data_IF_696853839785
#
_entry.id   IF_696853839785
#
_cell.length_a   1.000
_cell.length_b   1.000
_cell.length_c   1.000
_cell.angle_alpha   90.00
_cell.angle_beta   90.00
_cell.angle_gamma   90.00
#
_symmetry.space_group_name_H-M   'P 1'
#
loop_
_entity.id
_entity.type
_entity.pdbx_description
1 polymer ?
#
# COMPACT_ATOMS: atom_id res chain seq x y z
N UNK A 1 -9.94 8.21 10.92
CA UNK A 1 -9.47 6.57 9.90
C UNK A 1 -8.59 5.69 11.24
N UNK A 2 -7.50 6.51 11.99
CA UNK A 2 -6.57 5.69 12.64
C UNK A 2 -6.95 4.77 13.96
N UNK A 3 -8.57 4.92 14.68
CA UNK A 3 -9.23 3.78 15.30
C UNK A 3 -9.55 2.65 14.52
N UNK A 4 -10.11 2.85 13.42
CA UNK A 4 -10.60 1.34 12.22
C UNK A 4 -9.53 0.79 11.41
N UNK A 5 -8.36 1.51 11.53
CA UNK A 5 -7.55 0.91 11.00
C UNK A 5 -6.39 -0.42 12.04
N UNK A 6 -6.46 0.42 13.52
CA UNK A 6 -5.96 -0.83 14.33
C UNK A 6 -7.12 -1.04 14.68
N UNK A 7 -8.15 -1.59 14.50
CA UNK A 7 -9.09 -2.87 14.69
C UNK A 7 -9.33 -3.67 13.93
N UNK A 8 -8.98 -3.49 12.58
CA UNK A 8 -8.86 -4.08 11.65
C UNK A 8 -7.55 -5.07 12.09
N UNK A 9 -6.34 -4.14 12.29
CA UNK A 9 -5.12 -4.92 12.28
C UNK A 9 -4.95 -5.89 13.68
N UNK A 10 -5.57 -5.58 14.73
CA UNK A 10 -6.00 -6.04 16.36
C UNK A 10 -6.61 -7.41 16.32
N UNK A 11 -7.92 -7.18 15.37
CA UNK A 11 -8.73 -7.71 14.61
C UNK A 11 -8.71 -9.12 13.44
N UNK A 12 -6.81 -8.92 13.39
CA UNK A 12 -6.44 -9.53 11.96
C UNK A 12 -7.24 -9.71 10.84
N UNK A 13 -8.26 -8.55 10.75
CA UNK A 13 -9.16 -8.27 9.63
C UNK A 13 -7.88 -7.86 8.57
N UNK A 14 -8.47 -8.13 7.16
CA UNK A 14 -7.04 -7.96 5.86
C UNK A 14 -7.48 -6.48 5.53
N UNK A 15 -6.47 -6.06 5.42
CA UNK A 15 -7.07 -3.88 4.78
C UNK A 15 -6.49 -4.09 3.42
N UNK A 16 -7.08 -3.70 2.37
CA UNK A 16 -6.84 -3.13 0.69
C UNK A 16 -6.68 -2.09 0.87
N UNK A 17 -5.54 -1.39 0.11
CA UNK A 17 -4.95 0.01 0.40
C UNK A 17 -4.31 0.55 -1.19
N UNK A 18 -5.34 1.37 -1.76
CA UNK A 18 -4.72 1.48 -3.38
C UNK A 18 -4.27 2.92 -3.83
N UNK A 19 -3.18 3.33 -4.70
CA UNK A 19 -3.13 4.54 -5.05
C UNK A 19 -2.29 5.14 -3.73
N UNK A 20 -3.30 6.38 -3.39
CA UNK A 20 -2.37 7.35 -2.64
C UNK A 20 -2.81 6.63 -0.88
N UNK A 21 -3.48 5.53 -0.89
CA UNK A 21 -4.05 5.56 0.44
C UNK A 21 -3.53 4.69 1.29
N UNK A 22 -2.10 4.09 1.21
CA UNK A 22 -1.30 3.39 1.68
C UNK A 22 -0.33 4.68 2.63
N UNK A 23 -0.44 6.18 2.09
CA UNK A 23 -0.20 7.14 3.14
C UNK A 23 -0.84 6.85 4.67
N UNK A 24 -2.18 6.89 4.33
CA UNK A 24 -3.19 6.78 5.74
C UNK A 24 -2.87 5.79 6.40
N UNK A 25 -2.34 4.46 6.01
CA UNK A 25 -1.56 3.41 6.98
C UNK A 25 -0.53 3.99 7.56
N UNK A 26 0.45 4.47 6.65
CA UNK A 26 1.71 4.87 7.52
C UNK A 26 1.22 5.85 8.64
N UNK A 27 0.53 6.98 8.23
CA UNK A 27 0.34 8.17 9.04
C UNK A 27 -0.68 7.52 10.43
N UNK A 28 -1.55 6.33 9.80
CA UNK A 28 -2.25 5.84 11.09
C UNK A 28 -1.58 4.88 12.36
N UNK A 29 -0.51 4.24 11.88
CA UNK A 29 0.15 3.41 12.67
C UNK A 29 1.70 3.89 12.71
N UNK A 30 1.89 5.17 12.64
CA UNK A 30 2.72 6.19 13.38
C UNK A 30 2.94 5.95 15.09
N UNK A 31 3.58 6.12 15.74
CA UNK A 31 4.16 6.08 17.03
C UNK A 31 3.52 4.77 17.50
N UNK A 32 3.42 3.50 16.76
CA UNK A 32 3.09 2.37 17.23
C UNK A 32 4.10 1.57 16.85
N UNK A 33 4.12 0.34 17.79
CA UNK A 33 5.20 -0.92 17.11
C UNK A 33 5.18 -1.30 16.10
N UNK A 34 4.26 -1.17 15.35
CA UNK A 34 3.68 -1.69 13.67
C UNK A 34 4.46 -0.82 12.76
N UNK A 35 5.51 -1.43 11.86
CA UNK A 35 6.21 -1.55 10.72
C UNK A 35 5.42 -2.20 9.31
N UNK A 36 4.57 -1.26 8.78
CA UNK A 36 3.69 -2.22 7.56
C UNK A 36 4.62 -1.87 6.48
N UNK A 37 4.39 -3.18 5.79
CA UNK A 37 5.42 -3.12 3.88
C UNK A 37 4.27 -2.41 3.47
N UNK A 38 4.84 -1.59 2.79
CA UNK A 38 3.96 -0.57 2.10
C UNK A 38 4.13 -0.49 0.54
N UNK A 39 3.09 -0.14 -0.60
CA UNK A 39 4.63 0.09 -1.84
C UNK A 39 2.74 1.29 -2.47
N UNK A 40 3.44 2.73 -2.95
CA UNK A 40 2.92 3.30 -3.59
C UNK A 40 3.83 3.48 -4.81
N UNK A 41 4.45 2.24 -5.51
CA UNK A 41 5.08 2.40 -6.90
C UNK A 41 6.34 2.03 -6.62
N UNK A 42 6.76 2.69 -7.51
CA UNK A 42 8.59 2.17 -7.95
C UNK A 42 8.91 3.34 -8.20
N UNK A 43 10.28 3.92 -8.15
CA UNK A 43 11.10 5.05 -7.90
C UNK A 43 12.09 4.75 -9.70
N UNK A 44 11.53 3.47 -10.14
CA UNK A 44 12.26 3.37 -11.26
C UNK A 44 10.82 3.26 -12.50
N UNK A 45 10.07 3.94 -12.56
CA UNK A 45 8.87 3.86 -13.29
C UNK A 45 8.26 5.03 -13.48
N UNK A 46 7.55 5.73 -14.97
CA UNK A 46 7.17 7.02 -14.73
C UNK A 46 5.88 7.09 -14.08
N UNK A 47 6.03 8.46 -13.40
CA UNK A 47 4.67 8.78 -12.58
C UNK A 47 4.88 10.76 -12.40
N UNK A 48 3.54 10.93 -12.58
CA UNK A 48 3.27 12.28 -12.35
C UNK A 48 3.70 13.07 -10.83
N UNK A 49 3.73 11.87 -10.12
CA UNK A 49 3.76 11.91 -8.34
C UNK A 49 5.31 11.81 -7.90
N UNK A 50 6.31 12.52 -7.09
CA UNK A 50 7.82 12.01 -6.73
C UNK A 50 7.75 11.02 -5.95
N UNK A 51 7.44 9.69 -6.43
CA UNK A 51 7.07 8.12 -5.67
C UNK A 51 8.17 8.81 -4.46
N UNK A 52 9.74 8.93 -4.67
CA UNK A 52 11.12 8.83 -3.89
C UNK A 52 10.75 10.04 -2.68
N UNK A 53 10.00 11.13 -2.94
CA UNK A 53 9.93 11.92 -1.41
C UNK A 53 8.46 11.00 -0.82
N UNK A 54 7.88 10.72 -1.54
CA UNK A 54 6.55 10.25 -1.01
C UNK A 54 6.98 8.72 -0.16
N UNK A 55 7.85 7.89 -0.45
CA UNK A 55 8.40 6.88 -0.11
C UNK A 55 9.52 7.39 1.22
N UNK A 56 9.89 8.25 1.22
CA UNK A 56 10.93 8.82 2.43
C UNK A 56 9.77 9.36 3.40
N UNK A 57 8.79 9.93 2.93
CA UNK A 57 7.97 10.47 4.10
C UNK A 57 7.16 9.57 4.52
N UNK A 58 6.61 8.35 4.12
CA UNK A 58 5.82 7.63 4.99
C UNK A 58 7.27 6.60 5.76
N UNK A 59 7.90 5.92 4.98
CA UNK A 59 9.16 5.80 5.87
C UNK A 59 9.70 6.49 7.16
N UNK A 60 9.73 7.55 7.11
CA UNK A 60 10.07 8.54 8.21
C UNK A 60 8.86 8.45 9.43
N UNK A 61 7.29 8.02 8.94
CA UNK A 61 6.29 7.69 9.88
C UNK A 61 6.69 6.11 10.49
N UNK A 62 7.79 5.40 10.21
CA UNK A 62 8.23 3.94 10.67
C UNK A 62 7.35 3.14 9.63
N UNK A 63 6.96 3.34 8.50
CA UNK A 63 6.44 1.89 7.33
C UNK A 63 8.05 1.88 6.58
N UNK A 64 7.58 0.33 6.14
CA UNK A 64 8.91 -0.11 5.21
C UNK A 64 8.24 0.36 3.63
N UNK A 65 9.00 0.95 3.25
CA UNK A 65 8.73 0.90 1.50
C UNK A 65 9.12 -0.41 0.88
N UNK A 66 8.38 -0.79 -0.04
CA UNK A 66 8.68 -1.80 -1.53
C UNK A 66 8.46 -1.36 -2.40
N UNK A 67 9.59 -0.89 -3.51
CA UNK A 67 9.26 -0.30 -4.70
C UNK A 67 8.39 -1.64 -5.41
N UNK A 68 7.24 -0.97 -6.24
CA UNK A 68 6.28 -2.28 -6.68
C UNK A 68 5.60 -1.85 -7.96
N UNK A 69 5.86 -2.46 -9.13
CA UNK A 69 5.06 -1.71 -10.15
C UNK A 69 3.68 -2.29 -10.49
N UNK A 70 3.15 -1.35 -11.56
CA UNK A 70 1.53 -1.80 -11.61
C UNK A 70 1.31 -3.28 -12.09
N UNK A 71 2.01 -3.70 -12.45
CA UNK A 71 1.91 -5.49 -12.00
C UNK A 71 2.27 -6.42 -10.98
N UNK A 72 2.31 -5.45 -10.09
CA UNK A 72 2.61 -6.21 -8.54
C UNK A 72 1.66 -5.60 -7.39
N UNK A 73 1.87 -6.36 -6.53
CA UNK A 73 1.33 -5.98 -5.36
C UNK A 73 2.28 -6.19 -4.04
N UNK A 74 2.26 -5.25 -2.73
CA UNK A 74 2.78 -5.20 -1.72
C UNK A 74 1.76 -6.37 -0.67
N UNK A 75 2.26 -7.37 -0.39
CA UNK A 75 1.81 -8.08 0.87
C UNK A 75 2.06 -8.11 2.04
N UNK A 76 1.68 -7.35 3.31
CA UNK A 76 2.37 -7.71 4.38
C UNK A 76 1.48 -8.59 4.85
N UNK A 77 2.38 -9.71 5.24
CA UNK A 77 1.30 -10.89 5.84
C UNK A 77 1.40 -10.86 7.40
N UNK A 78 2.47 -9.96 8.02
CA UNK A 78 2.14 -9.86 9.33
C UNK A 78 0.70 -9.04 10.20
N UNK A 79 0.74 -7.94 8.75
CA UNK A 79 -0.51 -7.11 9.49
C UNK A 79 -1.64 -7.16 8.57
N UNK A 80 -1.45 -7.86 7.48
CA UNK A 80 -2.41 -8.66 6.55
C UNK A 80 -2.78 -7.20 5.48
N UNK A 81 -1.68 -6.27 5.24
CA UNK A 81 -2.58 -4.88 4.72
C UNK A 81 -1.85 -5.59 3.09
N UNK A 82 -2.93 -5.22 2.45
CA UNK A 82 -2.52 -5.64 0.55
C UNK A 82 -2.07 -3.77 -0.01
N UNK A 83 -1.14 -3.81 -0.49
CA UNK A 83 -1.05 -2.39 -0.98
C UNK A 83 -0.65 -2.57 -2.83
N UNK A 84 -1.10 -1.26 -3.39
CA UNK A 84 -0.75 -1.55 -5.24
C UNK A 84 -1.01 0.17 -5.51
N UNK A 85 -0.09 0.41 -6.38
CA UNK A 85 0.28 1.44 -7.00
C UNK A 85 -0.68 2.05 -7.39
N UNK A 86 -1.38 1.47 -8.27
CA UNK A 86 -3.07 2.06 -9.54
C UNK A 86 -2.40 2.92 -10.09
N UNK A 87 -3.40 4.17 -9.60
CA UNK A 87 -2.51 6.03 -10.39
C UNK A 87 -1.35 6.62 -10.15
N UNK A 88 -0.68 6.16 -8.82
CA UNK A 88 0.90 6.55 -8.83
C UNK A 88 1.26 6.64 -9.68
N UNK A 89 1.38 5.76 -11.02
CA UNK A 89 2.15 5.35 -11.63
C UNK A 89 1.35 6.02 -13.56
N UNK A 90 2.20 5.85 -13.89
CA UNK A 90 1.94 6.93 -15.51
C UNK A 90 1.53 5.91 -16.11
N UNK A 91 0.14 5.27 -16.12
CA UNK A 91 -0.17 3.77 -16.96
C UNK A 91 -2.03 3.64 -17.69
N UNK A 92 -2.26 2.89 -18.01
CA UNK A 92 -3.35 3.04 -18.81
C UNK A 92 -4.55 2.72 -17.91
N UNK A 93 -5.82 2.82 -18.06
CA UNK A 93 -7.12 2.57 -17.48
C UNK A 93 -6.61 0.99 -17.21
N UNK A 94 -6.70 0.14 -17.91
CA UNK A 94 -6.60 -1.36 -18.48
C UNK A 94 -5.99 -2.12 -17.38
N UNK A 95 -4.18 -1.55 -16.77
CA UNK A 95 -2.94 -1.43 -16.12
C UNK A 95 -3.55 -0.75 -14.62
N UNK A 96 -4.44 -0.49 -14.43
CA UNK A 96 -5.01 0.09 -13.21
C UNK A 96 -6.03 -0.86 -12.95
N UNK A 97 -6.78 -1.63 -13.47
CA UNK A 97 -7.77 -2.16 -13.79
C UNK A 97 -7.36 -3.83 -13.29
N UNK A 98 -6.35 -4.06 -13.77
CA UNK A 98 -5.64 -5.25 -13.60
C UNK A 98 -5.04 -5.70 -12.11
N UNK A 99 -4.18 -4.55 -11.78
CA UNK A 99 -3.69 -4.01 -10.18
C UNK A 99 -4.73 -4.14 -9.48
N UNK A 100 -5.93 -3.49 -9.70
CA UNK A 100 -6.64 -3.79 -8.22
C UNK A 100 -7.22 -5.05 -8.19
N UNK A 101 -7.32 -5.23 -9.38
CA UNK A 101 -7.87 -6.63 -9.13
C UNK A 101 -6.81 -7.70 -9.09
N UNK A 102 -5.53 -7.91 -9.12
CA UNK A 102 -4.51 -8.34 -8.48
C UNK A 102 -4.38 -8.29 -6.80
N UNK A 103 -4.84 -7.36 -6.14
CA UNK A 103 -5.18 -6.84 -4.75
C UNK A 103 -6.25 -7.63 -4.36
N UNK A 104 -7.43 -7.38 -5.03
CA UNK A 104 -8.82 -8.01 -4.63
C UNK A 104 -8.76 -10.10 -4.72
N UNK A 105 -8.14 -9.99 -5.66
CA UNK A 105 -7.85 -11.59 -6.10
C UNK A 105 -7.43 -12.42 -4.59
N UNK A 106 -6.03 -11.37 -4.30
CA UNK A 106 -5.25 -11.55 -3.11
C UNK A 106 -6.02 -11.46 -1.69
N UNK A 107 -6.43 -10.63 -1.76
CA UNK A 107 -7.72 -10.42 -0.80
C UNK A 107 -8.55 -12.20 -0.74
N UNK A 108 -9.29 -12.23 -1.56
CA UNK A 108 -10.24 -13.41 -1.44
C UNK A 108 -9.27 -14.66 -1.41
N UNK A 109 -8.11 -14.84 -1.44
CA UNK A 109 -7.25 -16.07 -0.88
C UNK A 109 -6.82 -15.86 -0.03
N UNK A 110 -6.55 -15.23 0.57
CA UNK A 110 -6.38 -14.62 2.12
C UNK A 110 -7.53 -14.73 3.10
N UNK A 111 -8.74 -14.44 2.98
CA UNK A 111 -10.20 -14.59 3.44
C UNK A 111 -10.65 -16.02 4.04
#
# INVERSE_FOLDING_TARGET
>A
MKKLINHCINSKKPIVSLCISPTLIAKSLEGTDYNPNLTLGSTQEDSEYNIHEINNAISSLGSVTIDKTTNELCYDKKLKIITAPCYMMNVKINDVYNNIKLAIDKLSEIL
#
